data_IF_992733246740
#
_entry.id   IF_992733246740
#
_cell.length_a   1.000
_cell.length_b   1.000
_cell.length_c   1.000
_cell.angle_alpha   90.00
_cell.angle_beta   90.00
_cell.angle_gamma   90.00
#
_symmetry.space_group_name_H-M   'P 1'
#
loop_
_entity.id
_entity.type
_entity.pdbx_description
1 polymer ?
#
# COMPACT_ATOMS: atom_id res chain seq x y z
N UNK A 1 -8.67 14.90 1.16
CA UNK A 1 -8.79 13.70 1.23
C UNK A 1 -7.59 13.32 2.52
N UNK A 2 -8.10 13.04 3.68
CA UNK A 2 -6.73 13.01 4.90
C UNK A 2 -6.40 11.17 4.92
N UNK A 3 -5.41 10.93 5.27
CA UNK A 3 -4.47 9.78 5.51
C UNK A 3 -3.76 9.96 6.73
N UNK A 4 -4.50 8.78 7.34
CA UNK A 4 -4.17 8.97 8.78
C UNK A 4 -3.31 7.30 8.68
N UNK A 5 -2.36 6.84 9.78
CA UNK A 5 -1.64 5.91 9.69
C UNK A 5 -1.00 5.45 11.45
N UNK A 6 -1.56 4.24 11.81
CA UNK A 6 -1.19 3.84 13.36
C UNK A 6 0.25 3.52 13.62
N UNK A 7 0.93 3.83 14.03
CA UNK A 7 2.78 3.87 14.65
C UNK A 7 2.82 3.23 16.10
N UNK A 8 3.22 2.34 16.14
CA UNK A 8 3.17 1.79 17.51
C UNK A 8 2.39 2.18 18.63
N UNK A 9 1.05 2.34 17.75
CA UNK A 9 -0.05 2.40 18.85
C UNK A 9 -0.55 4.13 18.94
N UNK A 10 -0.10 5.23 18.19
CA UNK A 10 -0.02 6.26 18.04
C UNK A 10 -0.88 6.43 16.76
N UNK A 11 -1.76 7.30 16.53
CA UNK A 11 -2.45 7.64 15.11
C UNK A 11 -1.27 9.26 14.82
N UNK A 12 -1.00 9.19 13.58
CA UNK A 12 -0.51 9.94 12.75
C UNK A 12 -1.36 10.11 11.61
N UNK A 13 -1.35 11.67 10.69
CA UNK A 13 -1.94 12.41 10.24
C UNK A 13 -0.90 12.69 9.21
N UNK A 14 -1.20 12.01 7.83
CA UNK A 14 0.16 11.70 6.70
C UNK A 14 -0.36 13.28 6.00
N UNK A 15 0.72 13.89 4.88
CA UNK A 15 0.70 15.40 4.19
C UNK A 15 0.14 14.61 3.02
N UNK A 16 -0.90 15.40 2.41
CA UNK A 16 -1.11 14.81 0.87
C UNK A 16 -0.46 14.83 0.24
N UNK A 17 -1.43 13.58 -0.43
CA UNK A 17 -0.25 12.61 -1.71
C UNK A 17 0.35 13.59 -2.92
N UNK A 18 1.42 14.27 -2.40
CA UNK A 18 2.04 15.01 -3.81
C UNK A 18 2.55 14.44 -4.76
N UNK A 19 3.11 14.72 -5.56
CA UNK A 19 4.42 14.28 -6.46
C UNK A 19 5.64 14.24 -5.85
N UNK A 20 5.89 14.78 -4.47
CA UNK A 20 7.19 15.15 -3.75
C UNK A 20 7.01 13.47 -2.79
N UNK A 21 5.84 13.48 -2.67
CA UNK A 21 5.51 12.04 -1.88
C UNK A 21 5.87 10.92 -2.51
N UNK A 22 4.88 10.85 -3.79
CA UNK A 22 5.44 9.65 -5.24
C UNK A 22 6.39 9.59 -4.92
N UNK A 23 7.65 10.62 -5.18
CA UNK A 23 8.99 10.42 -5.83
C UNK A 23 9.91 9.71 -4.10
N UNK A 24 9.16 10.44 -2.95
CA UNK A 24 9.92 9.13 -1.93
C UNK A 24 9.37 8.04 -1.72
N UNK A 25 8.29 8.07 -2.35
CA UNK A 25 8.00 6.66 -2.17
C UNK A 25 8.36 5.73 -3.22
N UNK A 26 8.70 6.28 -4.75
CA UNK A 26 9.41 5.32 -5.39
C UNK A 26 10.93 5.31 -4.65
N UNK A 27 11.69 6.07 -3.95
CA UNK A 27 12.78 5.90 -3.55
C UNK A 27 12.65 4.47 -2.59
N UNK A 28 11.91 4.33 -2.25
CA UNK A 28 11.83 3.25 -1.29
C UNK A 28 11.89 2.12 -2.14
N UNK A 29 10.85 1.68 -3.15
CA UNK A 29 11.12 0.63 -4.09
C UNK A 29 12.81 0.99 -4.24
N UNK A 30 13.24 1.44 -4.64
CA UNK A 30 14.65 1.85 -5.26
C UNK A 30 15.25 1.44 -4.35
N UNK A 31 15.24 1.90 -3.01
CA UNK A 31 16.25 1.44 -1.78
C UNK A 31 16.04 -0.04 -1.85
N UNK A 32 15.00 -0.77 -1.79
CA UNK A 32 14.75 -2.04 -1.62
C UNK A 32 15.06 -3.05 -2.82
N UNK A 33 14.90 -2.40 -3.85
CA UNK A 33 15.84 -3.35 -5.74
C UNK A 33 17.64 -3.49 -5.00
N UNK A 34 18.16 -1.85 -4.66
CA UNK A 34 19.58 -1.67 -4.33
C UNK A 34 19.77 -2.32 -3.07
N UNK A 35 19.27 -2.71 -1.99
CA UNK A 35 19.58 -3.83 -1.09
C UNK A 35 20.01 -4.93 -1.56
N UNK A 36 18.47 -5.34 -2.07
CA UNK A 36 18.52 -6.94 -2.84
C UNK A 36 19.19 -7.39 -4.08
N UNK A 37 20.09 -6.00 -4.81
CA UNK A 37 21.19 -6.30 -5.95
C UNK A 37 22.66 -5.86 -4.68
N UNK A 38 22.35 -5.89 -4.03
CA UNK A 38 23.99 -5.72 -3.00
C UNK A 38 24.26 -4.70 -2.79
N UNK A 39 23.67 -3.67 -3.68
CA UNK A 39 24.88 -2.21 -4.03
C UNK A 39 24.01 -1.40 -2.84
N UNK A 40 23.44 -1.62 -1.66
CA UNK A 40 23.64 -1.02 -0.17
C UNK A 40 23.36 -2.22 1.01
N UNK A 41 24.15 -1.50 2.10
CA UNK A 41 24.20 -1.91 2.78
C UNK A 41 22.79 -2.69 3.94
N UNK A 42 22.99 -3.01 4.73
CA UNK A 42 21.67 -2.93 5.54
C UNK A 42 21.70 -1.85 5.86
N UNK A 43 22.40 -1.37 7.04
CA UNK A 43 22.62 0.27 7.66
C UNK A 43 22.29 1.03 6.55
N UNK A 44 22.65 1.37 5.66
CA UNK A 44 22.05 2.25 4.46
C UNK A 44 21.07 1.92 4.08
N UNK A 45 20.15 1.09 3.99
CA UNK A 45 18.89 0.92 3.54
C UNK A 45 17.96 1.17 4.72
N UNK A 46 18.30 0.67 5.89
CA UNK A 46 17.08 1.07 7.25
C UNK A 46 17.78 2.39 7.36
N UNK A 47 18.70 3.07 7.10
CA UNK A 47 18.53 4.56 7.35
C UNK A 47 17.93 5.38 6.59
N UNK A 48 17.66 4.80 5.23
CA UNK A 48 16.94 5.61 4.69
C UNK A 48 15.24 5.50 4.54
N UNK A 49 14.81 3.96 5.41
CA UNK A 49 13.53 3.89 5.20
C UNK A 49 13.01 4.61 6.73
N UNK A 50 13.94 4.73 7.99
CA UNK A 50 13.56 5.66 8.80
C UNK A 50 13.53 6.99 8.71
N UNK A 51 14.58 7.38 7.36
CA UNK A 51 14.04 8.87 7.09
C UNK A 51 12.94 9.63 6.73
N UNK A 52 12.13 8.44 5.85
CA UNK A 52 11.03 8.37 5.10
C UNK A 52 10.22 8.45 6.06
N UNK A 53 9.80 7.11 7.29
CA UNK A 53 8.72 7.43 8.06
C UNK A 53 8.93 8.05 8.72
N UNK A 54 10.06 9.07 9.53
CA UNK A 54 9.93 10.02 10.36
C UNK A 54 10.24 11.58 9.73
N UNK A 55 10.41 11.53 8.17
CA UNK A 55 9.95 12.43 7.66
C UNK A 55 8.13 12.63 7.60
N UNK A 56 7.87 11.50 7.33
CA UNK A 56 6.09 12.02 7.19
C UNK A 56 5.51 12.05 7.99
N UNK A 57 5.84 11.30 9.44
CA UNK A 57 5.03 11.01 10.77
C UNK A 57 6.16 11.50 11.83
N UNK A 58 6.54 12.88 12.07
CA UNK A 58 7.67 13.36 13.00
C UNK A 58 7.13 12.95 14.09
N UNK A 59 8.19 11.87 14.90
CA UNK A 59 8.74 11.29 16.28
C UNK A 59 7.67 9.95 16.56
N UNK A 60 7.40 9.34 15.22
CA UNK A 60 6.62 7.98 15.06
C UNK A 60 7.57 7.26 15.20
N UNK A 61 8.32 7.09 15.18
CA UNK A 61 9.81 5.89 15.70
C UNK A 61 10.76 6.20 16.82
N UNK A 62 11.44 5.57 17.41
CA UNK A 62 12.75 5.85 18.16
C UNK A 62 13.95 6.20 17.59
N UNK A 63 14.42 6.81 18.00
CA UNK A 63 16.02 6.83 16.99
C UNK A 63 16.34 5.98 16.17
N UNK A 64 17.42 6.06 15.30
CA UNK A 64 17.76 5.11 14.40
C UNK A 64 18.38 4.02 14.82
N UNK A 65 19.22 4.26 15.67
CA UNK A 65 20.28 3.30 16.45
C UNK A 65 19.08 1.92 17.46
N UNK A 66 17.99 2.36 17.74
CA UNK A 66 17.25 1.89 19.00
C UNK A 66 15.87 1.02 18.30
N UNK A 67 15.55 1.62 16.91
CA UNK A 67 14.83 1.22 16.29
C UNK A 67 14.44 -0.53 15.99
N UNK A 68 13.23 -0.86 16.43
CA UNK A 68 13.40 -2.53 15.80
C UNK A 68 13.19 -2.21 14.03
N UNK A 69 14.18 -3.15 13.21
CA UNK A 69 14.26 -2.64 12.31
C UNK A 69 12.63 -3.49 11.46
N UNK A 70 12.34 -4.18 11.83
CA UNK A 70 11.01 -5.29 11.82
C UNK A 70 9.92 -4.27 11.67
N UNK A 71 9.92 -3.26 13.25
CA UNK A 71 8.49 -2.68 13.34
C UNK A 71 8.84 -1.34 12.06
N UNK A 72 10.30 -0.89 12.00
CA UNK A 72 10.56 0.27 10.62
C UNK A 72 9.95 -0.25 9.73
N UNK A 73 10.22 -1.59 8.97
CA UNK A 73 9.48 -2.07 7.93
C UNK A 73 8.26 -1.96 7.56
N UNK A 74 7.45 -2.45 8.65
CA UNK A 74 6.07 -2.47 8.98
C UNK A 74 5.61 -1.03 8.76
N UNK A 75 6.40 -0.13 9.37
CA UNK A 75 5.63 1.24 9.66
C UNK A 75 5.49 1.74 8.06
N UNK A 76 7.16 1.63 7.20
CA UNK A 76 7.07 1.99 5.88
C UNK A 76 6.06 1.42 5.04
N UNK A 77 5.43 0.31 5.45
CA UNK A 77 4.88 -0.28 4.52
C UNK A 77 3.27 -0.29 4.97
N UNK A 78 3.04 0.15 5.91
CA UNK A 78 1.71 1.19 6.37
C UNK A 78 1.27 2.49 5.75
N UNK A 79 2.57 3.18 5.86
CA UNK A 79 2.79 4.42 5.32
C UNK A 79 2.36 4.25 3.93
N UNK A 80 2.92 3.14 3.20
CA UNK A 80 2.45 3.27 1.59
C UNK A 80 0.94 2.56 1.60
N UNK A 81 0.47 1.72 2.38
CA UNK A 81 -0.84 0.92 1.85
C UNK A 81 -1.67 2.47 2.33
N UNK A 82 -1.35 2.99 3.10
CA UNK A 82 -2.34 4.57 3.67
C UNK A 82 -2.73 5.36 2.43
N UNK A 83 -1.31 5.45 1.49
CA UNK A 83 -1.48 6.47 0.80
C UNK A 83 -2.20 5.31 -0.60
N UNK A 84 -2.16 4.32 -0.87
CA UNK A 84 -2.60 3.17 -1.84
C UNK A 84 -4.00 2.63 -1.64
N UNK A 85 -4.33 2.87 -0.30
CA UNK A 85 -5.73 2.67 -0.32
C UNK A 85 -6.52 2.91 -0.74
N UNK A 86 -6.96 4.21 -0.88
CA UNK A 86 -8.28 5.01 -1.77
C UNK A 86 -7.84 4.29 -3.48
N UNK A 87 -7.29 4.28 -3.83
CA UNK A 87 -6.75 3.82 -5.46
C UNK A 87 -6.97 2.34 -5.63
N UNK A 88 -6.36 1.55 -4.95
CA UNK A 88 -7.20 -0.01 -4.15
C UNK A 88 -8.85 -0.52 -4.40
N UNK A 89 -9.30 0.78 -3.35
CA UNK A 89 -10.32 0.68 -3.34
C UNK A 89 -11.47 1.28 -4.76
N UNK A 90 -11.20 1.88 -5.20
CA UNK A 90 -11.19 2.48 -6.31
C UNK A 90 -11.40 1.29 -7.66
N UNK A 91 -10.30 0.33 -7.66
CA UNK A 91 -9.97 -0.66 -8.18
C UNK A 91 -10.69 -1.81 -8.25
N UNK A 92 -11.10 -1.82 -6.77
CA UNK A 92 -12.11 -2.94 -6.44
C UNK A 92 -13.35 -2.44 -6.37
N UNK A 93 -13.43 -1.37 -6.11
CA UNK A 93 -14.84 -1.37 -7.10
C UNK A 93 -15.34 -1.37 -8.53
N UNK A 94 -14.46 -0.87 -9.38
CA UNK A 94 -14.51 -0.94 -10.64
C UNK A 94 -14.70 -2.44 -11.16
N UNK A 95 -14.22 -2.98 -10.62
CA UNK A 95 -14.10 -4.43 -10.80
C UNK A 95 -15.34 -4.96 -10.44
N UNK A 96 -15.82 -4.74 -9.47
CA UNK A 96 -17.21 -5.19 -8.94
C UNK A 96 -17.91 -5.06 -9.89
N UNK A 97 -17.93 -3.68 -10.68
CA UNK A 97 -19.07 -3.18 -11.47
C UNK A 97 -18.62 -3.50 -12.72
N UNK A 98 -17.45 -4.20 -13.18
CA UNK A 98 -17.92 -4.51 -14.28
C UNK A 98 -18.05 -6.24 -14.39
N UNK A 99 -17.70 -6.81 -12.74
CA UNK A 99 -18.58 -8.42 -13.15
C UNK A 99 -19.71 -8.34 -13.08
N UNK A 100 -20.72 -7.28 -12.39
CA UNK A 100 -22.20 -7.35 -12.21
C UNK A 100 -22.61 -7.06 -13.68
N UNK A 101 -21.79 -6.02 -14.57
CA UNK A 101 -22.23 -5.86 -15.74
C UNK A 101 -22.34 -7.24 -16.73
N UNK A 102 -20.99 -8.11 -16.67
CA UNK A 102 -21.16 -9.10 -17.26
C UNK A 102 -21.88 -9.90 -16.83
N UNK A 103 -22.61 -10.49 -15.65
CA UNK A 103 -23.28 -11.46 -15.18
C UNK A 103 -25.01 -10.81 -15.44
N UNK A 104 -24.93 -9.34 -15.96
CA UNK A 104 -26.45 -9.19 -16.33
C UNK A 104 -26.45 -9.26 -18.10
N UNK A 105 -25.43 -9.17 -18.68
CA UNK A 105 -25.85 -9.83 -20.47
C UNK A 105 -26.48 -10.42 -20.25
N UNK A 106 -27.52 -10.44 -21.54
CA UNK A 106 -28.66 -11.33 -21.65
C UNK A 106 -27.48 -12.92 -22.42
N UNK A 107 -26.68 -13.04 -22.42
CA UNK A 107 -25.70 -14.21 -23.11
C UNK A 107 -25.52 -14.62 -22.54
N UNK A 108 -25.06 -14.24 -20.73
CA UNK A 108 -24.57 -15.00 -19.64
C UNK A 108 -25.85 -15.46 -18.93
N UNK A 109 -27.04 -14.54 -18.90
CA UNK A 109 -27.87 -15.10 -18.27
C UNK A 109 -28.62 -16.66 -18.99
N UNK A 110 -28.34 -16.54 -20.28
CA UNK A 110 -28.87 -17.89 -20.70
C UNK A 110 -27.75 -19.11 -20.30
N UNK A 111 -27.18 -19.04 -20.20
CA UNK A 111 -25.77 -19.42 -20.13
C UNK A 111 -26.34 -19.99 -18.65
N UNK A 112 -26.66 -19.39 -17.52
CA UNK A 112 -27.14 -20.00 -16.44
C UNK A 112 -28.44 -20.45 -15.99
N UNK A 113 -29.10 -19.85 -17.45
CA UNK A 113 -30.54 -20.99 -16.72
C UNK A 113 -30.21 -22.13 -17.47
N UNK A 114 -29.30 -21.82 -18.31
CA UNK A 114 -29.13 -23.61 -18.82
C UNK A 114 -28.34 -24.56 -18.09
N UNK A 115 -27.70 -24.00 -17.48
CA UNK A 115 -26.65 -25.30 -16.46
C UNK A 115 -27.80 -25.20 -15.76
N UNK A 116 -28.57 -24.37 -14.70
CA UNK A 116 -29.74 -24.64 -13.88
C UNK A 116 -30.73 -26.24 -14.23
N UNK A 117 -31.22 -26.08 -15.95
CA UNK A 117 -31.73 -26.47 -16.29
C UNK A 117 -30.96 -28.75 -16.30
N UNK A 118 -29.76 -27.99 -16.79
CA UNK A 118 -29.10 -29.61 -16.72
C UNK A 118 -28.95 -30.03 -15.24
N UNK A 119 -28.78 -29.88 -13.89
CA UNK A 119 -28.58 -30.21 -12.73
C UNK A 119 -29.86 -30.30 -12.05
N UNK A 120 -31.00 -30.87 -12.93
CA UNK A 120 -32.44 -31.46 -13.38
C UNK A 120 -32.36 -32.77 -13.22
#
# INVERSE_FOLDING_TARGET
MNYKVNILGKSYELPPRTLAIDDQIAGLVETDRAYQAGELTRREAVEKLHAFAVGLAPGCLPPLEEVDTNELMHTCMDIVNTYDAPARKARAEAKLTEARDILNKPEVQKLLKLAELQKK
#
